data_IF_444788392687
#
_entry.id   IF_444788392687
#
_cell.length_a   1.000
_cell.length_b   1.000
_cell.length_c   1.000
_cell.angle_alpha   90.00
_cell.angle_beta   90.00
_cell.angle_gamma   90.00
#
_symmetry.space_group_name_H-M   'P 1'
#
loop_
_entity.id
_entity.type
_entity.pdbx_description
1 polymer ?
#
# COMPACT_ATOMS: atom_id res chain seq x y z
N UNK A 1 -32.33 17.41 26.52
CA UNK A 1 -30.99 17.52 27.37
C UNK A 1 -30.15 16.55 27.17
N UNK A 2 -29.53 16.17 26.52
CA UNK A 2 -28.01 14.65 26.51
C UNK A 2 -27.02 15.49 26.81
N UNK A 3 -25.78 15.69 27.59
CA UNK A 3 -24.85 16.52 28.07
C UNK A 3 -23.36 14.93 27.55
N UNK A 4 -23.15 15.81 26.27
CA UNK A 4 -21.53 15.13 26.07
C UNK A 4 -20.60 15.56 27.02
N UNK A 5 -20.54 14.86 27.95
CA UNK A 5 -19.21 15.27 28.94
C UNK A 5 -17.81 15.01 27.78
N UNK A 6 -16.93 16.22 28.12
CA UNK A 6 -15.82 16.36 27.20
C UNK A 6 -14.79 15.55 28.14
N UNK A 7 -14.13 14.09 27.93
CA UNK A 7 -13.11 14.13 28.28
C UNK A 7 -11.74 14.24 27.53
N UNK A 8 -11.09 15.26 28.17
CA UNK A 8 -9.82 16.13 27.92
C UNK A 8 -8.85 14.79 28.17
N UNK A 9 -8.72 13.79 26.91
CA UNK A 9 -7.26 13.15 27.45
C UNK A 9 -6.67 13.69 25.94
N UNK A 10 -5.17 14.35 26.25
CA UNK A 10 -4.71 14.81 25.38
C UNK A 10 -3.31 13.60 24.55
N UNK A 11 -4.20 13.41 23.83
CA UNK A 11 -3.32 12.47 22.45
C UNK A 11 -2.44 13.18 21.96
N UNK A 12 -0.80 12.82 22.17
CA UNK A 12 -0.12 12.99 21.68
C UNK A 12 -0.29 13.08 20.18
N UNK A 13 -1.27 13.51 19.13
CA UNK A 13 -1.34 13.72 18.08
C UNK A 13 -0.01 13.56 17.44
N UNK A 14 0.72 12.61 16.68
CA UNK A 14 1.71 12.60 15.76
C UNK A 14 0.98 14.19 14.41
N UNK A 15 1.65 14.60 14.14
CA UNK A 15 1.75 16.15 13.35
C UNK A 15 1.62 15.20 12.07
N UNK A 16 0.58 14.69 11.61
CA UNK A 16 -0.23 14.23 10.23
C UNK A 16 -0.86 15.69 9.97
N UNK A 17 -0.55 16.18 10.08
CA UNK A 17 -0.97 17.88 9.41
C UNK A 17 -0.10 18.55 8.67
N UNK A 18 -0.92 19.05 7.29
CA UNK A 18 -0.39 20.15 6.20
C UNK A 18 0.41 20.93 6.97
N UNK A 19 1.64 21.15 7.33
CA UNK A 19 2.50 22.45 7.45
C UNK A 19 2.25 23.28 6.47
N UNK A 20 2.01 24.49 6.50
CA UNK A 20 2.09 25.65 5.62
C UNK A 20 2.77 27.00 6.20
N UNK A 21 4.12 27.13 5.75
CA UNK A 21 5.02 27.79 5.60
C UNK A 21 4.88 28.99 4.86
N UNK A 22 4.81 30.21 5.07
CA UNK A 22 5.17 31.54 4.36
C UNK A 22 6.09 31.73 4.16
N UNK A 23 7.04 31.99 3.25
CA UNK A 23 8.47 32.22 3.08
C UNK A 23 8.72 33.24 1.97
N UNK A 24 9.84 33.77 1.72
CA UNK A 24 10.29 34.94 0.88
C UNK A 24 11.71 33.93 -0.12
N UNK A 25 11.66 33.81 -1.17
CA UNK A 25 12.39 33.21 -1.96
C UNK A 25 13.94 34.47 -1.97
N UNK A 26 15.13 34.01 -1.41
CA UNK A 26 15.94 34.91 -1.02
C UNK A 26 16.65 35.72 -2.74
N UNK A 27 17.58 36.39 -2.51
CA UNK A 27 17.86 36.86 -3.83
C UNK A 27 19.15 36.20 -4.92
N UNK A 28 19.52 35.12 -3.98
CA UNK A 28 20.67 33.91 -4.42
C UNK A 28 19.51 32.67 -5.39
N UNK A 29 18.07 32.68 -4.90
CA UNK A 29 17.00 32.09 -5.38
C UNK A 29 16.91 30.76 -4.56
N UNK A 30 17.82 30.99 -2.81
CA UNK A 30 17.48 29.80 -2.51
C UNK A 30 15.89 29.77 -1.57
N UNK A 31 15.17 29.11 -1.43
CA UNK A 31 13.92 28.89 -0.64
C UNK A 31 14.41 28.29 0.95
N UNK A 32 14.20 29.13 1.96
CA UNK A 32 14.24 28.69 3.49
C UNK A 32 12.75 27.79 3.85
N UNK A 33 13.26 27.17 4.52
CA UNK A 33 11.88 25.84 5.06
C UNK A 33 12.39 25.77 6.51
N UNK A 34 11.50 26.28 6.61
CA UNK A 34 11.42 25.90 8.93
C UNK A 34 11.68 24.94 9.38
N UNK A 35 12.34 24.61 10.56
CA UNK A 35 12.42 23.51 11.22
C UNK A 35 11.67 22.26 10.98
N UNK A 36 10.34 22.95 11.52
CA UNK A 36 9.35 22.22 11.50
C UNK A 36 9.00 20.88 10.43
N UNK A 37 9.47 22.16 8.61
CA UNK A 37 8.82 21.04 7.50
C UNK A 37 10.20 20.58 6.90
N UNK A 38 11.31 20.72 7.82
CA UNK A 38 12.49 19.95 7.48
C UNK A 38 12.51 18.73 8.38
N UNK A 39 12.07 18.59 9.50
CA UNK A 39 11.97 17.73 10.74
C UNK A 39 10.70 16.83 9.75
N UNK A 40 9.64 17.60 9.48
CA UNK A 40 8.10 16.69 8.78
C UNK A 40 8.94 15.78 7.46
N UNK A 41 10.00 16.11 6.58
CA UNK A 41 10.48 16.15 5.21
C UNK A 41 11.06 15.00 6.14
N UNK A 42 11.85 14.55 6.45
CA UNK A 42 13.01 14.09 6.86
C UNK A 42 14.55 14.51 6.49
N UNK A 43 14.28 16.13 5.95
CA UNK A 43 15.13 16.54 5.13
C UNK A 43 16.32 17.13 6.22
N UNK A 44 17.51 17.02 6.11
CA UNK A 44 18.71 17.47 6.99
C UNK A 44 20.06 18.72 5.86
N UNK A 45 20.75 19.13 6.14
CA UNK A 45 22.03 19.62 5.26
C UNK A 45 22.21 18.85 4.58
N UNK A 46 22.33 18.58 3.27
CA UNK A 46 23.20 17.64 2.54
C UNK A 46 22.61 16.78 1.72
N UNK A 47 20.82 16.66 2.41
CA UNK A 47 19.64 15.59 2.03
C UNK A 47 19.69 16.17 0.29
N UNK A 48 19.52 15.00 -0.34
CA UNK A 48 19.02 15.32 -1.69
C UNK A 48 17.87 14.99 -1.92
N UNK A 49 17.48 16.25 -2.75
CA UNK A 49 15.54 16.28 -2.95
C UNK A 49 15.19 16.55 -4.50
N UNK A 50 13.66 15.98 -4.57
CA UNK A 50 13.38 16.05 -5.97
C UNK A 50 12.62 17.39 -5.94
N UNK A 51 12.98 18.19 -6.43
CA UNK A 51 11.81 19.31 -6.62
C UNK A 51 11.26 19.04 -8.37
N UNK A 52 9.88 19.34 -8.18
CA UNK A 52 9.37 19.36 -9.30
C UNK A 52 8.17 20.74 -9.23
N UNK A 53 7.91 21.00 -10.55
CA UNK A 53 7.33 22.11 -10.98
C UNK A 53 6.14 21.81 -11.71
N UNK A 54 4.89 21.88 -11.25
CA UNK A 54 3.53 22.02 -11.90
C UNK A 54 2.61 23.77 -12.08
N UNK A 55 1.92 23.73 -12.68
CA UNK A 55 0.57 24.74 -12.82
C UNK A 55 -0.15 25.46 -11.55
N UNK A 56 0.09 24.57 -10.45
CA UNK A 56 -0.46 24.59 -9.55
C UNK A 56 0.64 24.84 -7.97
N UNK A 57 2.00 24.70 -9.02
CA UNK A 57 3.45 25.17 -7.70
C UNK A 57 4.17 24.25 -7.71
N UNK A 58 5.29 24.21 -6.71
CA UNK A 58 6.39 23.83 -6.67
C UNK A 58 6.61 22.41 -5.54
N UNK A 59 6.75 21.68 -5.60
CA UNK A 59 6.55 20.25 -4.87
C UNK A 59 7.94 19.37 -4.32
N UNK A 60 8.29 19.26 -3.39
CA UNK A 60 9.66 18.84 -2.45
C UNK A 60 9.27 17.81 -1.98
N UNK A 61 10.31 16.46 -2.76
CA UNK A 61 10.17 15.19 -1.65
C UNK A 61 11.93 14.66 -1.37
N UNK A 62 11.75 13.74 -0.30
CA UNK A 62 12.93 13.52 -0.25
C UNK A 62 13.30 12.21 -1.23
N UNK A 63 14.14 12.30 -1.53
CA UNK A 63 14.91 10.46 -3.01
C UNK A 63 15.11 9.51 -1.94
N UNK A 64 15.54 10.30 -0.23
CA UNK A 64 15.66 9.07 0.03
C UNK A 64 15.60 9.30 1.71
N UNK A 65 14.70 8.59 1.59
CA UNK A 65 13.06 8.56 3.13
C UNK A 65 14.33 8.04 4.16
N UNK A 66 14.12 8.38 5.64
CA UNK A 66 14.27 7.59 6.61
C UNK A 66 13.65 6.02 6.54
N UNK A 67 14.26 5.50 6.86
CA UNK A 67 13.22 4.06 7.22
C UNK A 67 11.96 4.66 8.27
N UNK A 68 10.57 4.48 7.95
CA UNK A 68 10.00 4.36 9.03
C UNK A 68 8.92 3.51 9.09
N UNK A 69 8.23 2.66 8.31
CA UNK A 69 7.78 1.13 7.89
C UNK A 69 7.93 0.14 7.55
N UNK A 70 8.13 -1.01 8.60
CA UNK A 70 8.90 -1.98 7.96
C UNK A 70 7.20 -3.19 8.00
N UNK A 71 6.88 -3.82 6.48
CA UNK A 71 5.97 -4.80 5.99
C UNK A 71 6.90 -6.03 6.50
N UNK A 72 6.20 -7.28 7.12
CA UNK A 72 6.22 -8.26 7.97
C UNK A 72 5.75 -9.54 6.98
N UNK A 73 6.20 -10.29 6.29
CA UNK A 73 5.00 -11.74 5.77
C UNK A 73 5.58 -12.75 7.48
N UNK A 74 4.68 -13.15 7.59
CA UNK A 74 4.27 -13.91 8.92
C UNK A 74 4.47 -15.38 8.45
N UNK A 75 3.73 -15.53 7.35
CA UNK A 75 3.78 -17.02 6.85
C UNK A 75 3.34 -16.59 5.26
N UNK A 76 3.90 -17.40 4.82
CA UNK A 76 3.02 -17.54 3.35
C UNK A 76 2.28 -18.52 2.60
N UNK A 77 1.98 -19.13 3.75
CA UNK A 77 0.76 -20.49 4.13
C UNK A 77 -0.29 -19.50 4.66
N UNK A 78 -1.64 -20.39 3.57
CA UNK A 78 -2.94 -19.58 3.19
C UNK A 78 -3.67 -20.61 3.71
N UNK A 79 -4.82 -20.41 4.06
CA UNK A 79 -6.02 -21.32 4.09
C UNK A 79 -7.11 -21.31 2.96
N UNK A 80 -6.89 -19.98 2.02
CA UNK A 80 -7.54 -19.45 0.50
C UNK A 80 -6.58 -20.29 -0.53
N UNK A 81 -7.38 -20.08 -1.45
CA UNK A 81 -6.56 -20.35 -2.56
C UNK A 81 -7.10 -19.42 -4.35
N UNK A 82 -7.43 -18.10 -3.61
CA UNK A 82 -7.64 -17.10 -4.55
C UNK A 82 -7.36 -17.07 -6.05
N UNK A 83 -8.15 -17.03 -6.73
CA UNK A 83 -8.30 -16.57 -7.87
C UNK A 83 -7.06 -15.85 -8.16
N UNK A 84 -6.83 -14.36 -8.05
CA UNK A 84 -6.44 -13.77 -8.19
C UNK A 84 -4.73 -13.79 -7.40
N UNK A 85 -4.70 -15.04 -6.55
CA UNK A 85 -3.47 -15.00 -5.78
C UNK A 85 -1.95 -15.49 -6.81
N UNK A 86 -0.84 -14.81 -6.35
CA UNK A 86 0.72 -14.71 -6.84
C UNK A 86 0.99 -15.99 -6.78
N UNK A 87 0.43 -16.74 -5.38
CA UNK A 87 0.83 -18.11 -4.78
C UNK A 87 1.16 -19.39 -6.10
N UNK A 88 -0.28 -19.17 -7.25
CA UNK A 88 -0.16 -19.72 -8.48
C UNK A 88 0.86 -19.57 -9.13
N UNK A 89 1.78 -18.53 -9.72
CA UNK A 89 2.53 -18.63 -10.38
C UNK A 89 4.32 -18.73 -9.70
N UNK A 90 4.39 -18.64 -8.70
CA UNK A 90 5.86 -18.88 -7.97
C UNK A 90 6.03 -20.18 -7.43
N UNK A 91 7.06 -19.90 -7.13
CA UNK A 91 7.77 -22.16 -6.55
C UNK A 91 8.49 -22.24 -5.32
N UNK A 92 8.04 -20.96 -4.70
CA UNK A 92 8.36 -20.13 -3.04
C UNK A 92 8.42 -21.81 -2.10
N UNK A 93 8.87 -21.59 -1.63
CA UNK A 93 8.72 -22.91 -0.58
C UNK A 93 7.78 -22.10 1.12
N UNK A 94 7.37 -23.00 1.28
CA UNK A 94 6.13 -22.73 2.27
C UNK A 94 7.06 -22.74 3.97
N UNK A 95 6.74 -21.32 4.59
CA UNK A 95 7.28 -21.47 5.56
C UNK A 95 6.62 -20.60 6.70
N UNK A 96 6.88 -20.23 7.93
CA UNK A 96 7.08 -19.23 8.64
C UNK A 96 8.11 -18.78 9.33
N UNK A 97 8.05 -16.87 9.86
CA UNK A 97 8.97 -16.18 10.29
C UNK A 97 9.09 -16.45 11.69
N UNK A 98 10.14 -17.40 11.96
CA UNK A 98 10.82 -17.77 13.50
C UNK A 98 10.92 -16.50 14.40
N UNK A 99 10.33 -17.17 15.32
CA UNK A 99 10.33 -15.83 16.16
C UNK A 99 11.42 -15.06 16.88
N UNK A 100 12.53 -15.99 16.80
CA UNK A 100 14.02 -15.38 17.09
C UNK A 100 14.71 -14.47 15.92
N UNK A 101 13.99 -15.10 15.42
CA UNK A 101 14.26 -13.56 14.10
C UNK A 101 13.41 -12.04 14.26
N UNK A 102 12.16 -12.29 14.68
CA UNK A 102 11.44 -11.29 14.54
C UNK A 102 11.99 -10.76 15.81
N UNK A 103 12.58 -11.60 17.05
CA UNK A 103 12.83 -10.61 18.23
C UNK A 103 14.43 -9.64 18.09
N UNK A 104 14.78 -10.65 16.99
CA UNK A 104 16.44 -9.59 16.77
C UNK A 104 16.01 -8.29 15.82
N UNK A 105 15.13 -8.29 15.21
CA UNK A 105 14.72 -7.11 14.59
C UNK A 105 13.97 -6.15 15.38
N UNK A 106 13.36 -6.76 16.40
CA UNK A 106 12.66 -5.44 17.21
C UNK A 106 13.67 -5.04 18.47
N UNK A 107 14.57 -5.80 18.21
CA UNK A 107 16.03 -5.32 19.15
C UNK A 107 16.79 -3.84 18.57
N UNK A 108 16.63 -4.26 17.50
CA UNK A 108 17.13 -3.25 16.29
C UNK A 108 16.45 -2.01 15.78
N UNK A 109 14.97 -2.34 15.63
CA UNK A 109 13.90 -1.53 15.48
C UNK A 109 13.77 -0.55 16.76
N UNK A 110 14.25 -1.02 17.94
CA UNK A 110 13.97 -0.05 19.29
C UNK A 110 14.64 0.74 19.57
N UNK A 111 15.81 0.70 18.11
CA UNK A 111 16.87 1.85 18.46
C UNK A 111 17.32 2.87 17.47
N UNK A 112 15.65 3.02 16.64
CA UNK A 112 15.84 3.65 15.40
C UNK A 112 13.93 4.43 15.31
N UNK A 113 14.31 5.22 15.83
CA UNK A 113 13.40 6.43 16.25
C UNK A 113 12.53 6.57 15.29
N UNK A 114 12.76 6.26 13.63
CA UNK A 114 12.14 6.95 12.85
C UNK A 114 11.17 5.91 11.76
N UNK A 115 11.37 4.47 12.58
CA UNK A 115 10.29 3.62 12.42
C UNK A 115 9.72 3.89 13.38
N UNK A 116 7.82 3.49 12.71
CA UNK A 116 6.80 4.03 13.21
C UNK A 116 5.71 3.27 13.40
N UNK A 117 5.72 2.22 12.31
CA UNK A 117 4.88 1.11 12.01
C UNK A 117 5.41 0.03 11.73
N UNK A 118 4.89 -1.35 11.80
CA UNK A 118 4.98 -2.14 11.44
C UNK A 118 3.35 -3.13 10.77
N UNK A 119 3.47 -3.54 9.37
CA UNK A 119 2.40 -4.08 8.98
C UNK A 119 2.53 -5.58 8.70
N UNK A 120 2.05 -6.35 9.14
CA UNK A 120 1.75 -7.72 9.44
C UNK A 120 0.94 -8.02 8.11
N UNK A 121 1.44 -8.45 7.02
CA UNK A 121 0.91 -8.59 5.86
C UNK A 121 1.83 -9.55 4.71
N UNK A 122 1.36 -10.48 3.85
CA UNK A 122 2.22 -10.79 2.65
C UNK A 122 1.54 -11.22 1.73
N UNK A 123 1.93 -12.33 0.96
CA UNK A 123 1.04 -13.52 -0.02
C UNK A 123 0.34 -15.18 0.51
N UNK A 124 0.55 -14.79 2.06
CA UNK A 124 -0.05 -15.78 2.80
C UNK A 124 -1.10 -15.22 3.82
N UNK A 125 -1.63 -16.10 4.99
CA UNK A 125 -2.49 -15.88 5.76
C UNK A 125 -2.13 -15.01 7.30
N UNK A 126 -1.44 -14.31 7.53
CA UNK A 126 -0.96 -13.70 8.94
C UNK A 126 -2.03 -14.77 10.15
N UNK A 127 -2.19 -14.44 10.52
CA UNK A 127 -3.47 -15.72 11.35
C UNK A 127 -3.03 -16.78 11.56
N UNK A 128 -2.43 -17.51 9.90
CA UNK A 128 -1.98 -18.86 10.65
C UNK A 128 -0.52 -19.43 11.43
N UNK A 129 0.04 -17.92 10.96
CA UNK A 129 1.54 -18.03 12.61
C UNK A 129 1.28 -18.12 13.62
N UNK A 130 1.64 -19.18 14.22
CA UNK A 130 1.51 -19.26 15.63
C UNK A 130 1.76 -18.50 16.83
N UNK A 131 2.63 -17.19 16.35
CA UNK A 131 3.19 -16.47 17.25
C UNK A 131 2.51 -14.92 16.84
N UNK A 132 1.74 -14.74 15.94
CA UNK A 132 0.92 -13.55 15.42
C UNK A 132 0.68 -12.63 16.37
N UNK A 133 0.44 -13.44 17.55
CA UNK A 133 -0.71 -12.22 18.48
C UNK A 133 0.36 -11.74 19.31
N UNK A 134 1.52 -12.27 19.94
CA UNK A 134 2.59 -12.12 20.52
C UNK A 134 3.69 -11.17 19.69
N UNK A 135 4.07 -11.26 18.14
CA UNK A 135 4.29 -10.18 17.65
C UNK A 135 3.81 -8.79 17.14
N UNK A 136 2.41 -8.78 17.39
CA UNK A 136 1.83 -7.49 17.13
C UNK A 136 2.12 -7.34 18.69
N UNK A 137 2.03 -7.76 20.24
CA UNK A 137 1.79 -7.36 21.37
C UNK A 137 3.09 -6.79 21.41
N UNK A 138 4.69 -7.35 20.93
CA UNK A 138 5.77 -6.89 21.09
C UNK A 138 5.99 -5.67 20.55
N UNK A 139 5.22 -5.59 19.27
CA UNK A 139 5.72 -3.98 18.39
C UNK A 139 5.38 -3.51 19.22
N UNK A 140 3.99 -3.58 20.00
CA UNK A 140 3.29 -2.27 21.18
C UNK A 140 3.74 -1.97 21.68
N UNK A 141 4.72 -3.16 22.42
CA UNK A 141 5.52 -2.43 23.47
C UNK A 141 6.28 -1.51 23.51
N UNK A 142 7.29 -1.45 22.38
CA UNK A 142 7.89 -0.32 21.80
C UNK A 142 7.57 0.89 21.16
N UNK A 143 5.87 0.87 21.49
CA UNK A 143 4.88 2.15 20.95
C UNK A 143 5.43 2.39 19.26
N UNK A 144 4.93 1.30 18.57
CA UNK A 144 4.78 1.09 17.21
C UNK A 144 3.46 0.75 16.60
N UNK A 145 3.02 1.79 15.95
CA UNK A 145 1.66 1.09 15.51
C UNK A 145 1.64 -0.17 14.77
N UNK A 146 0.69 -0.64 15.17
CA UNK A 146 0.52 -2.00 14.08
C UNK A 146 -0.89 -2.22 13.38
N UNK A 147 -0.73 -2.93 12.44
CA UNK A 147 -1.54 -3.27 11.27
C UNK A 147 -1.38 -4.32 11.27
N UNK A 148 -3.01 -5.24 10.53
CA UNK A 148 -2.78 -6.56 10.32
C UNK A 148 -3.65 -6.73 8.92
N UNK A 149 -3.08 -7.91 8.20
CA UNK A 149 -4.08 -7.45 6.96
C UNK A 149 -4.55 -9.32 6.56
N UNK A 150 -5.70 -9.98 6.57
CA UNK A 150 -6.63 -10.78 6.62
C UNK A 150 -7.65 -11.18 5.96
N UNK A 151 -7.71 -12.45 5.43
CA UNK A 151 -8.89 -12.97 4.84
C UNK A 151 -10.06 -12.91 5.55
N UNK A 152 -9.97 -12.55 7.51
CA UNK A 152 -10.71 -13.03 8.44
C UNK A 152 -11.64 -13.86 8.66
N UNK A 153 -11.22 -15.11 7.94
CA UNK A 153 -11.68 -16.32 8.39
C UNK A 153 -11.33 -16.63 9.71
N UNK A 154 -10.11 -16.88 9.81
CA UNK A 154 -9.76 -17.15 11.06
C UNK A 154 -9.57 -16.40 12.75
N UNK A 155 -10.34 -15.19 12.31
CA UNK A 155 -10.55 -14.40 13.19
C UNK A 155 -12.14 -14.71 14.18
N UNK A 156 -12.09 -15.96 14.55
CA UNK A 156 -12.57 -16.05 15.72
C UNK A 156 -13.18 -15.92 16.70
N UNK A 157 -13.73 -15.39 17.86
CA UNK A 157 -14.14 -14.65 19.05
C UNK A 157 -12.92 -15.12 20.15
N UNK A 158 -12.02 -16.57 20.07
CA UNK A 158 -10.68 -16.26 21.43
C UNK A 158 -9.56 -15.30 20.24
N UNK A 159 -9.26 -15.28 19.05
CA UNK A 159 -8.31 -14.64 18.21
C UNK A 159 -8.73 -13.14 18.42
N UNK A 160 -9.94 -12.99 18.29
CA UNK A 160 -10.46 -11.31 18.54
C UNK A 160 -10.39 -10.68 20.00
N UNK A 161 -10.40 -11.87 20.76
CA UNK A 161 -10.13 -11.21 22.27
C UNK A 161 -8.17 -11.05 22.48
N UNK A 162 -7.78 -12.33 21.50
CA UNK A 162 -6.28 -11.96 21.70
C UNK A 162 -5.31 -10.65 21.12
N UNK A 163 -6.04 -10.48 19.46
CA UNK A 163 -5.67 -9.56 19.10
C UNK A 163 -5.88 -7.60 19.59
N UNK A 164 -7.25 -7.79 20.20
CA UNK A 164 -7.43 -6.36 21.13
C UNK A 164 -6.94 -6.39 22.33
N UNK A 165 -6.63 -7.58 23.06
CA UNK A 165 -5.80 -7.55 24.14
C UNK A 165 -4.18 -7.57 23.89
N UNK A 166 -3.71 -7.24 22.80
CA UNK A 166 -2.65 -7.16 22.16
C UNK A 166 -2.33 -5.70 21.65
N UNK A 167 -3.16 -5.20 21.33
CA UNK A 167 -3.27 -3.48 21.59
C UNK A 167 -3.30 -3.36 19.79
N UNK A 168 -3.70 -4.46 19.09
CA UNK A 168 -3.74 -4.32 17.52
C UNK A 168 -4.64 -2.68 17.50
N UNK A 169 -3.92 -1.78 16.15
CA UNK A 169 -4.77 -0.67 15.80
C UNK A 169 -5.06 -0.58 14.92
N UNK A 170 -4.95 -1.54 13.61
CA UNK A 170 -5.76 -1.66 12.91
C UNK A 170 -5.73 -3.17 11.85
N UNK A 171 -7.39 -3.57 11.40
CA UNK A 171 -7.42 -4.79 10.91
C UNK A 171 -7.87 -4.44 9.52
N UNK A 172 -7.14 -4.51 8.62
CA UNK A 172 -8.04 -4.68 7.09
C UNK A 172 -8.10 -5.73 6.51
N UNK A 173 -9.75 -5.87 6.44
CA UNK A 173 -10.14 -7.11 5.79
C UNK A 173 -10.47 -7.59 4.32
N UNK A 174 -9.75 -8.36 3.60
CA UNK A 174 -9.84 -8.59 2.18
C UNK A 174 -11.02 -9.14 1.97
N UNK A 175 -12.24 -8.08 1.73
CA UNK A 175 -13.30 -8.39 0.80
C UNK A 175 -13.73 -7.62 -0.83
N UNK A 176 -13.54 -8.67 -1.63
CA UNK A 176 -13.45 -8.80 -3.06
C UNK A 176 -15.15 -8.58 -3.80
N UNK A 177 -15.94 -9.14 -2.87
CA UNK A 177 -17.38 -9.19 -3.44
C UNK A 177 -18.62 -8.69 -1.96
N UNK A 178 -19.37 -7.88 -2.53
CA UNK A 178 -20.96 -8.02 -1.39
C UNK A 178 -21.59 -8.57 -1.18
N UNK A 179 -21.35 -9.87 -2.55
CA UNK A 179 -22.66 -10.73 -2.23
C UNK A 179 -21.33 -11.98 -1.99
N UNK A 180 -22.01 -13.36 -1.26
CA UNK A 180 -21.56 -14.23 -1.06
C UNK A 180 -20.54 -15.20 -2.18
N UNK A 181 -21.63 -15.27 -3.44
CA UNK A 181 -21.13 -15.79 -4.52
C UNK A 181 -19.49 -14.79 -5.01
N UNK A 182 -20.02 -13.83 -5.51
CA UNK A 182 -19.17 -12.67 -5.93
C UNK A 182 -17.84 -12.94 -4.77
N UNK A 183 -17.76 -13.10 -3.82
CA UNK A 183 -16.46 -13.27 -2.33
C UNK A 183 -16.18 -14.61 -2.95
N UNK A 184 -16.85 -15.78 -2.88
CA UNK A 184 -16.33 -17.07 -3.21
C UNK A 184 -15.50 -17.34 -4.37
N UNK A 185 -16.09 -16.39 -5.69
CA UNK A 185 -15.61 -16.60 -7.08
C UNK A 185 -13.82 -16.26 -6.65
N UNK A 186 -14.08 -14.58 -6.03
CA UNK A 186 -12.51 -14.20 -6.11
C UNK A 186 -11.80 -14.98 -5.28
N UNK A 187 -12.07 -15.40 -4.20
CA UNK A 187 -11.31 -15.95 -3.02
C UNK A 187 -12.00 -17.37 -2.55
N UNK A 188 -11.62 -18.52 -3.66
CA UNK A 188 -11.56 -19.17 -3.79
C UNK A 188 -12.00 -20.26 -2.27
N UNK A 189 -12.99 -20.22 -1.28
CA UNK A 189 -12.62 -21.00 0.05
C UNK A 189 -13.26 -19.87 1.07
N UNK A 190 -13.44 -18.28 0.68
CA UNK A 190 -14.03 -17.65 1.35
C UNK A 190 -15.42 -18.03 1.85
N UNK A 191 -15.95 -17.50 2.98
CA UNK A 191 -17.40 -17.18 3.48
C UNK A 191 -17.48 -16.11 4.31
N UNK A 192 -18.38 -14.98 3.23
CA UNK A 192 -18.41 -13.89 3.46
C UNK A 192 -19.03 -13.56 4.34
N UNK A 193 -20.35 -14.51 5.30
CA UNK A 193 -21.20 -14.35 6.16
C UNK A 193 -20.28 -14.85 7.35
N UNK A 194 -19.37 -15.52 7.30
CA UNK A 194 -18.52 -16.08 8.17
C UNK A 194 -17.35 -14.92 8.31
N UNK A 195 -17.04 -14.49 7.72
CA UNK A 195 -16.29 -12.75 8.20
C UNK A 195 -16.70 -11.78 8.87
N UNK A 196 -17.97 -11.65 8.10
CA UNK A 196 -18.92 -10.50 8.73
C UNK A 196 -19.30 -10.82 10.40
N UNK A 197 -19.21 -12.33 10.74
CA UNK A 197 -19.67 -12.70 11.53
C UNK A 197 -18.63 -12.41 13.09
N UNK A 198 -17.33 -12.94 12.07
CA UNK A 198 -16.09 -12.81 12.78
C UNK A 198 -15.50 -10.90 13.25
N UNK A 199 -16.02 -10.50 12.39
CA UNK A 199 -15.81 -9.05 12.34
C UNK A 199 -16.73 -8.14 13.37
N UNK A 200 -18.04 -8.48 13.41
CA UNK A 200 -19.24 -8.20 14.27
C UNK A 200 -18.79 -8.73 15.46
N UNK A 201 -17.82 -9.80 16.26
CA UNK A 201 -17.67 -10.36 17.46
C UNK A 201 -16.54 -9.16 17.53
N UNK A 202 -15.71 -9.08 16.92
CA UNK A 202 -14.37 -7.98 17.59
C UNK A 202 -14.86 -6.77 17.65
N UNK A 203 -15.52 -7.04 16.67
CA UNK A 203 -16.48 -5.08 17.48
C UNK A 203 -16.87 -5.26 18.72
N UNK A 204 -17.58 -6.78 19.08
CA UNK A 204 -18.20 -7.03 20.62
C UNK A 204 -17.29 -6.75 21.71
N UNK A 205 -16.21 -7.53 21.41
CA UNK A 205 -14.82 -7.13 21.95
C UNK A 205 -14.00 -6.21 22.18
N UNK A 206 -14.09 -5.26 21.23
CA UNK A 206 -13.74 -3.70 21.29
C UNK A 206 -14.71 -2.79 22.57
N UNK A 207 -15.99 -3.48 22.02
CA UNK A 207 -16.85 -2.77 22.82
C UNK A 207 -16.81 -2.89 24.29
N UNK A 208 -16.72 -4.38 24.52
CA UNK A 208 -16.72 -4.48 26.15
C UNK A 208 -14.95 -4.75 27.02
N UNK A 209 -14.22 -4.75 26.02
CA UNK A 209 -12.86 -3.84 26.98
C UNK A 209 -12.41 -2.31 26.51
N UNK A 210 -13.63 -1.53 25.97
CA UNK A 210 -13.53 0.03 26.47
C UNK A 210 -12.45 0.62 25.27
N UNK A 211 -11.72 -0.27 24.18
CA UNK A 211 -11.01 -0.03 23.32
C UNK A 211 -11.41 0.62 21.94
N UNK A 212 -10.79 1.57 21.65
CA UNK A 212 -11.22 2.21 20.26
C UNK A 212 -10.65 1.37 19.19
N UNK A 213 -9.39 0.52 19.69
CA UNK A 213 -8.90 -0.36 18.92
C UNK A 213 -8.74 -1.88 18.53
N UNK A 214 -8.94 -2.62 17.40
CA UNK A 214 -8.62 -2.07 15.94
C UNK A 214 -9.65 -1.17 15.58
N UNK A 215 -8.98 -0.17 14.64
CA UNK A 215 -10.04 0.42 13.20
C UNK A 215 -9.92 -0.80 12.12
N UNK A 216 -10.87 -0.44 11.92
CA UNK A 216 -11.50 -1.85 10.84
C UNK A 216 -11.28 -1.34 9.40
N UNK A 217 -10.74 -1.48 8.79
CA UNK A 217 -10.84 -1.47 6.95
C UNK A 217 -10.94 -2.68 6.36
N UNK A 218 -11.41 -2.39 5.02
CA UNK A 218 -11.59 -3.18 3.77
C UNK A 218 -10.72 -3.02 2.60
N UNK A 219 -10.26 -3.89 1.98
CA UNK A 219 -9.44 -4.13 0.83
C UNK A 219 -10.19 -4.72 -0.20
N UNK A 220 -10.14 -4.08 -1.56
CA UNK A 220 -11.04 -4.56 -2.29
C UNK A 220 -9.81 -4.95 -3.54
N UNK A 221 -10.00 -6.39 -4.29
CA UNK A 221 -8.88 -6.19 -5.50
C UNK A 221 -10.29 -5.85 -6.49
N UNK A 222 -9.39 -4.88 -7.76
CA UNK A 222 -10.97 -4.69 -8.21
C UNK A 222 -10.43 -5.36 -10.02
N UNK A 223 -11.49 -5.54 -10.46
CA UNK A 223 -11.38 -6.75 -11.59
C UNK A 223 -12.82 -6.22 -12.86
N UNK A 224 -12.91 -6.59 -13.55
CA UNK A 224 -13.99 -6.46 -14.76
C UNK A 224 -14.93 -7.26 -14.07
N UNK A 225 -15.04 -8.28 -13.75
CA UNK A 225 -15.68 -9.36 -13.20
C UNK A 225 -16.61 -8.51 -11.54
N UNK A 226 -15.79 -8.18 -10.89
CA UNK A 226 -16.24 -7.95 -9.87
C UNK A 226 -16.90 -6.18 -9.16
N UNK A 227 -15.93 -5.43 -10.47
CA UNK A 227 -16.24 -4.17 -10.22
C UNK A 227 -17.52 -2.89 -9.66
N UNK A 228 -18.80 -4.09 -10.43
CA UNK A 228 -20.02 -3.50 -9.67
C UNK A 228 -20.44 -3.72 -8.87
N UNK A 229 -19.66 -4.62 -7.85
CA UNK A 229 -19.90 -4.84 -6.42
C UNK A 229 -19.52 -4.12 -5.50
N UNK A 230 -18.65 -2.79 -5.72
CA UNK A 230 -17.86 -1.66 -5.36
C UNK A 230 -19.22 -0.65 -4.57
N UNK A 231 -20.29 -0.62 -5.68
CA UNK A 231 -21.84 0.15 -5.40
C UNK A 231 -22.03 -0.41 -3.81
N UNK A 232 -21.92 -1.58 -3.95
CA UNK A 232 -22.35 -2.00 -2.60
C UNK A 232 -21.55 -2.01 -1.29
N UNK A 233 -20.19 -2.35 -1.70
CA UNK A 233 -19.05 -2.32 -0.85
C UNK A 233 -19.13 -1.03 0.61
N UNK A 234 -19.83 -0.02 0.21
CA UNK A 234 -20.05 0.67 1.36
C UNK A 234 -20.70 0.56 2.29
N UNK A 235 -21.97 -0.88 1.92
CA UNK A 235 -22.81 -0.77 3.05
C UNK A 235 -22.35 -2.03 3.89
N UNK A 236 -22.01 -3.31 3.14
CA UNK A 236 -20.33 -4.14 3.47
C UNK A 236 -20.17 -3.41 4.89
N UNK A 237 -19.20 -1.83 4.16
CA UNK A 237 -18.06 -1.36 5.41
C UNK A 237 -19.67 -1.06 6.22
N UNK A 238 -20.13 -0.41 6.19
CA UNK A 238 -21.30 -0.11 7.43
C UNK A 238 -21.33 -0.59 7.87
N UNK A 239 -21.98 -2.19 7.87
CA UNK A 239 -22.17 -2.81 8.43
C UNK A 239 -21.05 -3.98 9.90
N UNK A 240 -19.98 -3.72 8.90
CA UNK A 240 -18.91 -3.95 9.33
C UNK A 240 -18.12 -2.95 10.51
N UNK A 241 -18.77 -1.76 10.47
CA UNK A 241 -17.77 -0.77 11.35
C UNK A 241 -16.54 -0.31 10.65
N UNK A 242 -16.56 -0.54 9.71
CA UNK A 242 -15.23 -0.36 8.53
C UNK A 242 -15.11 1.58 8.46
N UNK A 243 -13.87 1.86 8.61
CA UNK A 243 -13.51 3.53 8.84
C UNK A 243 -13.35 3.29 7.38
N UNK A 244 -12.32 2.97 6.85
CA UNK A 244 -12.26 2.94 4.69
C UNK A 244 -12.66 1.58 4.32
N UNK A 245 -11.97 2.16 3.20
CA UNK A 245 -12.26 0.97 2.14
C UNK A 245 -10.87 1.32 0.96
N UNK A 246 -9.89 0.31 0.77
CA UNK A 246 -9.17 0.54 0.11
C UNK A 246 -8.74 -0.41 -0.98
N UNK A 247 -9.31 0.43 -1.81
CA UNK A 247 -9.63 -0.20 -3.60
C UNK A 247 -8.15 -0.41 -4.28
N UNK A 248 -7.81 -1.55 -5.15
CA UNK A 248 -6.36 -1.47 -5.50
C UNK A 248 -7.18 -2.88 -7.03
N UNK A 249 -6.33 -2.02 -8.16
CA UNK A 249 -6.12 -2.98 -9.08
C UNK A 249 -5.46 -4.23 -9.06
N UNK A 250 -6.47 -5.34 -10.35
CA UNK A 250 -5.86 -6.69 -10.27
C UNK A 250 -4.60 -6.61 -10.50
N UNK A 251 -3.65 -7.30 -9.95
CA UNK A 251 -1.80 -7.66 -11.28
C UNK A 251 -2.38 -8.94 -11.75
N UNK A 252 -2.40 -9.29 -13.00
CA UNK A 252 -2.78 -10.76 -13.56
C UNK A 252 -1.72 -11.57 -13.38
N UNK A 253 -1.77 -12.53 -12.71
CA UNK A 253 -1.15 -13.58 -12.48
C UNK A 253 -0.83 -14.92 -13.49
N UNK A 254 -2.07 -15.12 -14.16
CA UNK A 254 -3.03 -15.51 -14.73
C UNK A 254 -3.08 -15.33 -16.39
N UNK A 255 -3.43 -16.14 -17.29
CA UNK A 255 -3.44 -15.59 -18.22
C UNK A 255 -5.04 -14.98 -18.75
N UNK A 256 -5.38 -15.66 -17.67
CA UNK A 256 -7.18 -15.71 -17.50
C UNK A 256 -7.65 -13.92 -17.06
N UNK A 257 -6.39 -13.72 -16.23
CA UNK A 257 -6.85 -12.32 -15.66
C UNK A 257 -6.14 -11.49 -16.43
N UNK A 258 -5.27 -11.41 -17.60
CA UNK A 258 -5.15 -10.24 -17.94
C UNK A 258 -6.66 -9.69 -18.90
N UNK A 259 -7.79 -10.49 -19.19
CA UNK A 259 -8.90 -9.60 -19.25
C UNK A 259 -9.83 -9.38 -18.15
N UNK A 260 -9.30 -9.43 -17.43
CA UNK A 260 -9.82 -8.89 -15.97
C UNK A 260 -9.73 -7.07 -15.37
N UNK A 261 -8.50 -6.49 -16.64
CA UNK A 261 -7.78 -5.41 -15.99
C UNK A 261 -9.10 -4.32 -16.17
N UNK A 262 -8.61 -3.39 -15.23
CA UNK A 262 -9.64 -2.08 -15.66
C UNK A 262 -8.78 -0.85 -15.94
N UNK A 263 -8.06 -1.12 -16.40
CA UNK A 263 -6.49 -0.02 -16.26
C UNK A 263 -6.09 0.12 -17.48
N UNK A 264 -6.24 -0.42 -18.84
CA UNK A 264 -5.96 -0.91 -20.02
C UNK A 264 -5.40 0.36 -20.82
N UNK A 265 -6.80 1.25 -20.73
CA UNK A 265 -6.88 2.57 -21.32
C UNK A 265 -5.77 3.82 -20.26
N UNK A 266 -5.85 3.37 -18.87
CA UNK A 266 -5.31 4.14 -18.29
C UNK A 266 -3.82 4.50 -17.64
N UNK A 267 -2.94 3.41 -17.77
CA UNK A 267 -1.48 3.01 -17.47
C UNK A 267 -0.89 4.23 -19.12
N UNK A 268 -1.36 4.66 -19.83
CA UNK A 268 -0.20 5.05 -20.36
C UNK A 268 -1.31 6.78 -20.91
N UNK A 269 -2.26 6.85 -20.14
CA UNK A 269 -3.30 8.06 -20.31
C UNK A 269 -2.37 9.01 -19.68
N UNK A 270 -1.19 9.58 -20.02
CA UNK A 270 -1.04 11.12 -19.47
C UNK A 270 -2.16 11.99 -20.04
N UNK A 271 -2.94 12.26 -19.03
CA UNK A 271 -4.74 13.01 -18.95
C UNK A 271 -3.79 14.47 -19.14
N UNK A 272 -3.87 14.92 -20.50
CA UNK A 272 -3.33 16.42 -20.84
C UNK A 272 -4.06 17.57 -19.37
N UNK A 273 -3.12 18.02 -18.83
CA UNK A 273 -3.47 18.96 -17.87
C UNK A 273 -4.26 20.15 -18.00
N UNK A 274 -4.57 20.25 -19.34
CA UNK A 274 -5.05 21.85 -20.46
C UNK A 274 -6.40 20.87 -20.96
N UNK A 275 -7.12 21.13 -21.64
CA UNK A 275 -7.78 20.79 -22.69
C UNK A 275 -7.09 21.35 -23.82
N UNK A 276 -7.49 20.23 -24.93
CA UNK A 276 -7.22 20.22 -26.57
C UNK A 276 -8.50 21.21 -27.07
N UNK A 277 -8.07 20.95 -28.38
CA UNK A 277 -9.39 21.08 -29.31
C UNK A 277 -10.14 20.37 -29.60
N UNK A 278 -10.05 19.19 -29.25
CA UNK A 278 -11.21 17.68 -29.18
C UNK A 278 -11.42 17.51 -28.33
N UNK A 279 -11.01 17.91 -26.86
CA UNK A 279 -10.93 17.16 -25.16
C UNK A 279 -10.82 18.56 -24.42
N UNK A 280 -12.03 19.38 -24.47
CA UNK A 280 -12.56 20.38 -23.58
C UNK A 280 -11.41 19.62 -22.16
N UNK A 281 -11.16 20.58 -21.30
CA UNK A 281 -10.29 20.97 -19.55
C UNK A 281 -11.80 21.24 -19.51
N UNK A 282 -12.74 20.29 -18.27
CA UNK A 282 -13.82 20.56 -17.69
C UNK A 282 -13.48 20.64 -16.01
N UNK A 283 -14.21 21.72 -15.14
CA UNK A 283 -13.44 22.16 -14.20
C UNK A 283 -14.73 22.23 -13.17
N UNK A 284 -14.96 21.97 -12.25
CA UNK A 284 -16.46 21.16 -11.33
C UNK A 284 -15.83 22.05 -10.28
N UNK A 285 -16.89 23.45 -9.93
CA UNK A 285 -16.72 23.80 -8.42
C UNK A 285 -16.85 22.57 -7.49
N UNK A 286 -17.13 22.41 -6.00
CA UNK A 286 -17.52 21.55 -5.17
C UNK A 286 -18.64 21.41 -5.14
N UNK A 287 -19.51 20.69 -5.77
CA UNK A 287 -21.05 20.25 -5.63
C UNK A 287 -21.24 19.03 -5.10
N UNK A 288 -22.77 19.00 -4.75
CA UNK A 288 -23.30 18.29 -3.67
C UNK A 288 -23.35 16.97 -4.88
N UNK A 289 -22.57 15.48 -4.75
CA UNK A 289 -23.11 14.48 -5.96
C UNK A 289 -24.26 13.86 -5.54
N UNK A 290 -25.49 14.34 -4.69
CA UNK A 290 -26.40 13.53 -3.96
C UNK A 290 -27.41 13.27 -4.88
N UNK A 291 -27.42 13.35 -6.12
CA UNK A 291 -28.39 12.52 -6.98
C UNK A 291 -28.14 11.88 -8.37
N UNK A 292 -28.78 10.60 -8.55
CA UNK A 292 -28.75 9.80 -9.99
C UNK A 292 -28.19 10.84 -11.06
N UNK A 293 -29.06 12.02 -11.02
CA UNK A 293 -29.31 12.89 -12.39
C UNK A 293 -27.98 13.42 -12.56
N UNK A 294 -27.03 14.02 -11.42
CA UNK A 294 -25.84 14.48 -11.70
C UNK A 294 -24.46 13.72 -12.08
N UNK A 295 -24.96 12.41 -11.26
CA UNK A 295 -23.77 11.53 -11.59
C UNK A 295 -23.77 10.58 -12.86
N UNK A 296 -25.08 10.27 -13.16
CA UNK A 296 -25.34 9.82 -14.80
C UNK A 296 -24.75 10.75 -15.87
N UNK A 297 -24.80 12.10 -15.93
CA UNK A 297 -24.40 13.43 -16.80
C UNK A 297 -22.81 13.95 -16.57
N UNK A 298 -22.38 13.61 -15.31
CA UNK A 298 -21.05 13.58 -15.26
C UNK A 298 -20.56 12.57 -15.74
N UNK A 299 -20.72 11.23 -15.95
CA UNK A 299 -20.31 10.29 -16.96
C UNK A 299 -20.35 10.18 -18.14
N UNK A 300 -21.25 11.12 -18.47
CA UNK A 300 -21.15 11.52 -20.30
C UNK A 300 -20.13 12.55 -20.34
N UNK A 301 -19.58 12.86 -19.45
CA UNK A 301 -18.57 13.99 -19.88
C UNK A 301 -17.27 13.65 -19.97
N UNK A 302 -16.80 13.15 -21.00
CA UNK A 302 -15.45 12.39 -21.17
C UNK A 302 -14.11 13.76 -21.36
N UNK A 303 -12.69 13.59 -20.43
CA UNK A 303 -12.27 14.63 -20.63
C UNK A 303 -11.43 14.75 -19.14
N UNK A 304 -10.25 15.15 -19.00
CA UNK A 304 -9.38 15.21 -17.85
C UNK A 304 -10.45 16.05 -16.73
N UNK A 305 -11.02 15.27 -15.85
CA UNK A 305 -11.88 15.60 -14.88
C UNK A 305 -10.72 16.45 -13.77
N UNK A 306 -11.03 17.37 -12.95
CA UNK A 306 -10.44 17.90 -11.92
C UNK A 306 -10.83 17.69 -10.61
N UNK A 307 -10.70 16.49 -9.76
CA UNK A 307 -11.12 16.24 -9.01
C UNK A 307 -9.67 16.30 -7.57
N UNK A 308 -9.77 17.36 -7.77
CA UNK A 308 -8.10 17.92 -6.59
C UNK A 308 -8.10 17.63 -5.47
N UNK A 309 -9.19 16.99 -4.94
CA UNK A 309 -9.19 16.50 -3.19
C UNK A 309 -8.86 14.81 -3.58
N UNK A 310 -8.56 14.33 -4.64
CA UNK A 310 -8.40 12.96 -4.83
C UNK A 310 -6.84 12.71 -5.64
N UNK A 311 -5.81 13.45 -5.03
CA UNK A 311 -4.58 13.59 -5.11
C UNK A 311 -3.96 12.28 -5.22
N UNK A 312 -4.15 11.14 -6.10
CA UNK A 312 -3.32 10.00 -6.96
C UNK A 312 -2.54 10.83 -7.86
N UNK A 313 -1.21 10.76 -7.58
CA UNK A 313 -0.07 11.44 -8.16
C UNK A 313 -0.31 10.07 -9.35
N UNK A 314 -0.62 10.40 -10.80
CA UNK A 314 -0.97 9.79 -11.64
C UNK A 314 0.13 9.79 -12.50
N UNK A 315 1.21 9.22 -12.72
CA UNK A 315 2.04 9.48 -14.49
C UNK A 315 3.30 10.35 -14.08
N UNK A 316 3.55 10.50 -13.40
CA UNK A 316 4.73 11.20 -13.08
C UNK A 316 6.01 10.16 -12.33
N UNK A 317 5.83 8.74 -12.56
CA UNK A 317 6.73 7.73 -12.11
C UNK A 317 7.20 7.41 -10.29
N UNK A 318 5.95 7.91 -9.11
CA UNK A 318 6.16 7.72 -8.05
C UNK A 318 5.69 6.48 -7.11
N UNK A 319 6.88 5.83 -6.58
CA UNK A 319 6.38 4.67 -5.64
C UNK A 319 6.50 5.21 -4.50
N UNK A 320 4.68 5.02 -3.84
CA UNK A 320 4.64 5.51 -2.75
C UNK A 320 4.85 4.74 -1.48
N UNK A 321 5.64 3.57 -2.19
CA UNK A 321 6.29 2.49 -0.78
C UNK A 321 7.29 2.95 -0.42
N UNK A 322 8.28 3.05 -1.43
CA UNK A 322 9.53 3.49 -1.17
C UNK A 322 9.73 5.18 -0.68
N UNK A 323 8.61 5.33 -1.68
CA UNK A 323 8.70 6.95 -0.70
C UNK A 323 8.41 7.30 1.04
N UNK A 324 7.19 6.02 1.10
CA UNK A 324 6.94 6.00 2.35
C UNK A 324 8.55 5.78 3.42
N UNK A 325 9.20 5.15 2.85
CA UNK A 325 10.78 4.62 3.82
C UNK A 325 10.39 3.38 4.06
N UNK A 326 9.63 2.34 2.96
CA UNK A 326 9.09 1.10 3.50
C UNK A 326 10.15 -0.07 3.01
N UNK A 327 10.59 -0.89 3.80
CA UNK A 327 10.83 -2.52 3.30
C UNK A 327 9.66 -3.48 3.53
N UNK A 328 10.12 -4.71 3.03
CA UNK A 328 9.48 -5.74 3.63
C UNK A 328 10.32 -6.93 4.01
N UNK A 329 10.00 -7.39 4.83
CA UNK A 329 10.55 -8.73 5.51
C UNK A 329 9.98 -9.95 5.30
N UNK A 330 10.53 -10.39 4.48
CA UNK A 330 10.06 -12.09 4.21
C UNK A 330 9.42 -13.26 4.98
N UNK A 331 8.54 -14.34 5.04
CA UNK A 331 8.74 -15.58 5.91
C UNK A 331 10.14 -16.23 6.09
N UNK A 332 11.15 -15.98 5.46
CA UNK A 332 12.56 -16.53 5.77
C UNK A 332 13.38 -15.17 6.01
N UNK A 333 13.09 -14.14 6.54
CA UNK A 333 13.91 -13.39 7.01
C UNK A 333 14.72 -12.81 5.94
N UNK A 334 14.93 -12.87 4.55
CA UNK A 334 15.14 -11.88 3.56
C UNK A 334 14.59 -10.68 3.68
N UNK A 335 14.92 -9.70 3.53
CA UNK A 335 14.47 -8.73 3.23
C UNK A 335 14.50 -7.81 1.50
N UNK A 336 13.72 -7.69 1.43
CA UNK A 336 13.30 -6.97 0.26
C UNK A 336 13.20 -5.50 -0.14
N UNK A 337 13.25 -4.60 -1.10
CA UNK A 337 13.38 -3.19 -1.26
C UNK A 337 11.84 -2.58 -1.32
N UNK A 338 10.91 -3.72 -1.72
CA UNK A 338 9.22 -3.80 -1.78
C UNK A 338 8.22 -4.63 -1.88
N UNK A 339 7.55 -4.66 -1.79
CA UNK A 339 6.39 -5.90 -2.12
C UNK A 339 6.61 -6.48 -3.04
N UNK A 340 6.32 -5.93 -4.39
CA UNK A 340 6.62 -6.58 -5.80
C UNK A 340 7.88 -7.52 -6.30
N UNK A 341 8.95 -7.18 -5.00
CA UNK A 341 10.44 -8.25 -5.52
C UNK A 341 10.73 -8.98 -4.44
N UNK A 342 9.77 -9.35 -3.69
CA UNK A 342 9.77 -10.06 -2.17
C UNK A 342 9.99 -11.55 -2.77
N UNK A 343 9.35 -12.04 -3.77
CA UNK A 343 9.01 -13.48 -4.63
C UNK A 343 9.50 -13.44 -5.95
N UNK A 344 9.86 -14.43 -6.51
CA UNK A 344 9.90 -14.85 -7.28
C UNK A 344 8.51 -15.16 -8.65
N UNK A 345 7.70 -14.96 -9.85
CA UNK A 345 6.38 -15.05 -9.91
C UNK A 345 6.29 -14.45 -11.33
N UNK A 346 5.20 -15.29 -12.57
CA UNK A 346 5.40 -14.90 -13.40
C UNK A 346 4.41 -14.06 -13.30
N UNK A 347 3.97 -12.92 -13.83
CA UNK A 347 2.58 -11.98 -14.18
C UNK A 347 2.67 -11.37 -15.54
N UNK A 348 1.57 -10.49 -15.89
CA UNK A 348 1.51 -10.25 -17.47
C UNK A 348 1.20 -8.75 -16.65
N UNK A 349 1.72 -7.46 -17.52
CA UNK A 349 1.42 -6.41 -17.85
C UNK A 349 1.16 -5.96 -19.35
N UNK A 350 -0.08 -5.36 -19.27
CA UNK A 350 -0.57 -4.99 -20.70
C UNK A 350 -0.59 -6.09 -21.69
N UNK A 351 -0.70 -7.42 -21.17
CA UNK A 351 -1.13 -8.21 -21.69
C UNK A 351 -0.07 -9.21 -22.34
N UNK A 352 1.51 -8.96 -22.18
CA UNK A 352 2.60 -9.39 -22.57
C UNK A 352 3.25 -10.09 -20.77
N UNK A 353 3.72 -11.26 -21.34
CA UNK A 353 4.62 -12.13 -20.06
C UNK A 353 5.42 -11.09 -19.95
N UNK A 354 5.65 -11.30 -18.29
CA UNK A 354 6.62 -10.88 -17.42
C UNK A 354 7.42 -11.76 -16.25
N UNK A 355 8.51 -12.40 -16.01
CA UNK A 355 9.02 -12.86 -15.05
C UNK A 355 9.32 -12.31 -14.01
N UNK A 356 9.40 -12.23 -13.10
CA UNK A 356 10.10 -11.34 -11.99
C UNK A 356 10.88 -12.50 -11.37
N UNK A 357 11.76 -11.60 -11.02
CA UNK A 357 12.81 -12.70 -10.04
C UNK A 357 12.68 -11.63 -8.44
N UNK A 358 12.92 -12.48 -8.11
CA UNK A 358 13.38 -12.08 -6.52
C UNK A 358 14.61 -11.11 -6.47
N UNK A 359 14.19 -10.33 -5.46
CA UNK A 359 15.14 -9.06 -5.23
C UNK A 359 15.38 -9.27 -3.61
N UNK A 360 16.61 -9.58 -3.15
CA UNK A 360 16.96 -9.75 -1.58
C UNK A 360 18.24 -8.64 -1.63
N UNK A 361 18.30 -7.92 -0.15
CA UNK A 361 19.32 -7.08 -0.04
C UNK A 361 20.08 -7.87 0.88
N UNK A 362 19.42 -8.05 1.62
CA UNK A 362 20.13 -9.23 2.97
C UNK A 362 19.24 -10.02 3.80
N UNK A 363 19.79 -10.23 4.67
CA UNK A 363 18.83 -11.29 5.90
C UNK A 363 18.77 -11.01 7.26
N UNK A 364 17.51 -10.79 7.67
CA UNK A 364 17.73 -10.25 9.64
C UNK A 364 18.05 -10.98 10.63
N UNK A 365 18.22 -12.24 10.17
CA UNK A 365 19.48 -13.57 10.93
C UNK A 365 20.60 -13.22 11.19
N UNK A 366 20.95 -12.58 9.69
CA UNK A 366 22.63 -12.51 9.84
C UNK A 366 22.97 -10.62 9.46
N UNK A 367 21.89 -10.18 8.87
CA UNK A 367 22.67 -9.08 9.10
C UNK A 367 21.53 -7.69 10.26
N UNK A 368 22.47 -6.42 10.68
CA UNK A 368 21.43 -5.47 10.95
C UNK A 368 20.45 -5.03 10.42
N UNK A 369 19.57 -4.30 10.26
CA UNK A 369 18.62 -3.60 9.49
C UNK A 369 18.99 -2.34 9.01
N UNK A 370 19.59 -1.51 10.03
CA UNK A 370 20.16 -0.28 9.61
C UNK A 370 21.70 -0.05 8.50
N UNK A 371 22.22 -1.36 8.33
CA UNK A 371 23.36 -2.01 7.89
C UNK A 371 22.98 -2.09 6.73
N UNK A 372 21.66 -3.20 6.31
CA UNK A 372 20.31 -2.90 4.95
C UNK A 372 20.14 -1.85 4.66
N UNK A 373 19.41 -1.20 5.16
CA UNK A 373 18.86 0.32 4.71
C UNK A 373 19.99 1.06 4.60
N UNK A 374 21.14 1.57 4.99
CA UNK A 374 22.49 2.15 4.30
C UNK A 374 22.99 1.52 3.30
N UNK A 375 22.66 0.65 2.99
CA UNK A 375 23.89 -0.35 2.06
C UNK A 375 23.49 0.46 0.47
N UNK A 376 24.30 0.58 0.08
CA UNK A 376 24.87 1.54 -1.31
C UNK A 376 23.85 0.96 -2.52
N UNK A 377 24.07 -0.16 -2.69
CA UNK A 377 22.92 -0.86 -3.67
C UNK A 377 21.32 -0.80 -3.81
N UNK A 378 20.90 -0.61 -2.39
CA UNK A 378 19.50 -0.83 -1.75
C UNK A 378 19.14 0.94 -1.58
N UNK A 379 20.20 1.88 -1.42
CA UNK A 379 19.76 3.49 -1.49
C UNK A 379 20.16 3.87 -3.01
N UNK A 380 20.80 3.29 -3.82
CA UNK A 380 20.79 3.51 -5.31
C UNK A 380 19.18 2.89 -6.05
N UNK A 381 18.64 2.05 -5.52
CA UNK A 381 17.72 1.28 -5.91
C UNK A 381 15.98 2.63 -5.20
N UNK A 382 16.25 3.27 -4.16
CA UNK A 382 15.66 3.80 -4.06
C UNK A 382 15.93 5.37 -4.46
N UNK A 383 16.89 6.08 -4.56
CA UNK A 383 16.68 7.00 -5.24
C UNK A 383 16.54 6.56 -6.91
N UNK A 384 16.55 5.76 -7.40
CA UNK A 384 16.16 5.59 -8.91
C UNK A 384 14.86 5.58 -9.41
N UNK A 385 14.40 4.69 -7.99
CA UNK A 385 12.68 4.67 -8.12
C UNK A 385 12.21 5.76 -8.07
N UNK A 386 12.49 6.81 -6.93
CA UNK A 386 12.01 8.01 -6.79
C UNK A 386 12.41 8.99 -7.88
N UNK A 387 13.28 9.38 -8.90
CA UNK A 387 13.73 9.42 -9.78
C UNK A 387 12.65 8.87 -10.76
N UNK A 388 11.68 7.65 -10.86
CA UNK A 388 11.62 6.92 -11.78
C UNK A 388 13.10 7.18 -13.33
N UNK A 389 14.09 6.95 -13.29
CA UNK A 389 14.54 6.61 -14.15
C UNK A 389 15.25 5.46 -14.52
N UNK A 390 13.61 4.46 -15.45
CA UNK A 390 13.87 3.36 -15.80
C UNK A 390 12.45 3.25 -17.26
N UNK A 391 12.97 2.92 -18.28
CA UNK A 391 12.67 2.93 -19.37
C UNK A 391 11.22 3.06 -19.67
N UNK A 392 9.89 3.49 -20.17
CA UNK A 392 8.88 3.28 -19.87
C UNK A 392 8.49 2.38 -20.94
N UNK A 393 8.55 0.95 -20.27
CA UNK A 393 8.04 0.02 -20.44
C UNK A 393 6.81 -0.46 -20.83
N UNK A 394 5.99 -0.02 -20.52
CA UNK A 394 4.01 0.11 -20.86
C UNK A 394 3.46 1.11 -22.11
N UNK A 395 4.82 1.92 -22.09
CA UNK A 395 4.59 2.37 -23.66
C UNK A 395 5.03 2.06 -24.90
N UNK A 396 6.15 1.23 -24.80
CA UNK A 396 6.92 0.44 -25.77
C UNK A 396 6.43 -1.25 -26.62
N UNK A 397 5.81 -1.97 -25.47
CA UNK A 397 4.55 -3.12 -25.49
C UNK A 397 5.55 -4.34 -26.22
N UNK A 398 6.61 -4.42 -27.02
CA UNK A 398 6.88 -5.65 -27.51
C UNK A 398 8.70 -5.95 -27.43
N UNK A 399 9.09 -5.33 -26.19
CA UNK A 399 10.34 -5.82 -26.23
C UNK A 399 10.90 -6.78 -25.15
N UNK A 400 11.79 -7.50 -25.36
CA UNK A 400 12.21 -8.93 -24.83
C UNK A 400 12.32 -8.54 -23.45
N UNK A 401 13.39 -7.64 -23.32
CA UNK A 401 13.80 -6.97 -21.94
C UNK A 401 13.14 -6.56 -21.07
N UNK A 402 11.58 -6.28 -21.67
CA UNK A 402 10.84 -5.64 -20.67
C UNK A 402 10.03 -7.20 -20.39
N UNK A 403 10.25 -8.20 -20.83
CA UNK A 403 9.66 -9.67 -20.11
C UNK A 403 10.37 -9.95 -18.99
N UNK A 404 11.54 -9.74 -18.41
CA UNK A 404 12.05 -9.90 -16.74
C UNK A 404 12.05 -8.51 -16.49
N UNK A 405 12.36 -8.60 -14.88
CA UNK A 405 13.07 -7.30 -14.14
C UNK A 405 14.47 -7.36 -14.22
N UNK A 406 15.05 -7.86 -15.31
CA UNK A 406 16.65 -8.12 -14.87
C UNK A 406 17.48 -7.09 -15.92
N UNK A 407 16.85 -6.31 -16.75
CA UNK A 407 17.48 -5.51 -17.59
C UNK A 407 16.63 -4.37 -18.67
N UNK A 408 16.97 -3.00 -18.96
CA UNK A 408 16.58 -2.15 -19.49
C UNK A 408 17.31 -1.80 -20.54
N UNK A 409 16.25 -0.80 -21.69
CA UNK A 409 17.27 -0.14 -22.87
C UNK A 409 17.38 1.04 -22.62
N UNK A 410 17.31 1.61 -20.95
CA UNK A 410 18.25 2.91 -20.45
C UNK A 410 19.83 2.02 -20.24
N UNK A 411 20.11 0.81 -20.37
CA UNK A 411 21.71 0.54 -19.52
C UNK A 411 21.38 0.38 -18.06
N UNK A 412 20.04 -0.06 -17.74
CA UNK A 412 19.44 0.06 -16.14
C UNK A 412 19.95 -2.06 -16.12
N UNK A 413 20.61 -2.16 -14.71
CA UNK A 413 20.40 -3.66 -14.74
C UNK A 413 19.59 -3.30 -13.03
N UNK A 414 19.71 -5.30 -13.00
CA UNK A 414 18.92 -5.83 -12.01
C UNK A 414 18.65 -4.94 -11.05
N UNK A 415 17.17 -5.00 -9.92
CA UNK A 415 16.18 -4.91 -10.71
C UNK A 415 15.65 -3.72 -11.04
N UNK A 416 14.88 -3.78 -12.61
CA UNK A 416 14.39 -2.80 -13.17
C UNK A 416 12.92 -2.88 -12.79
N UNK A 417 12.22 -1.16 -13.33
CA UNK A 417 11.14 -1.07 -12.90
C UNK A 417 10.48 -0.29 -13.58
N UNK A 418 10.77 -0.84 -15.15
CA UNK A 418 10.31 0.24 -16.32
C UNK A 418 8.45 0.15 -15.90
N UNK A 419 8.13 -1.05 -16.18
CA UNK A 419 6.43 -1.24 -15.65
C UNK A 419 6.01 -1.44 -14.76
N UNK A 420 6.45 -1.49 -13.74
CA UNK A 420 5.80 -1.38 -12.17
C UNK A 420 4.69 -0.69 -12.27
N UNK A 421 3.60 -1.27 -11.99
CA UNK A 421 2.45 -0.58 -12.22
C UNK A 421 2.15 0.25 -11.06
N UNK A 422 3.09 -0.48 -9.52
CA UNK A 422 2.54 0.34 -8.24
C UNK A 422 3.28 1.63 -8.32
N UNK A 423 4.25 1.90 -8.86
CA UNK A 423 5.08 3.36 -9.33
C UNK A 423 4.38 4.09 -10.14
N UNK A 424 3.61 3.25 -11.15
CA UNK A 424 2.40 4.11 -11.94
C UNK A 424 0.99 4.55 -11.71
N UNK A 425 1.07 4.27 -10.10
CA UNK A 425 -0.04 4.46 -9.09
C UNK A 425 -1.40 4.03 -9.68
N UNK A 426 -1.01 2.19 -10.40
CA UNK A 426 -2.34 1.85 -11.03
C UNK A 426 -2.80 0.93 -10.11
N UNK A 427 -1.81 0.23 -9.72
CA UNK A 427 -1.91 -0.67 -8.47
C UNK A 427 -1.28 0.31 -6.97
N UNK A 428 -2.08 -0.16 -5.98
CA UNK A 428 -2.08 0.35 -4.65
C UNK A 428 -1.44 -0.51 -3.94
N UNK A 429 -0.51 -0.14 -3.26
CA UNK A 429 -0.11 -0.80 -1.50
C UNK A 429 -0.53 -0.74 -0.48
N UNK A 430 -1.50 -1.69 0.27
CA UNK A 430 -2.11 -1.65 1.65
C UNK A 430 -1.38 -0.83 2.50
#
# INVERSE_FOLDING_TARGET
MCGCGSSSRERKKTKEGTIKQETQINPDGSLPLSEEVLEQLGITAGSKVIVSSSPSGLSLRNINPALSKIYIEPTNTCNLNCRTCIRHTWKDPVGFLKMETYIKLLEEVSTIPSITKISFWGFGEPLLHPNIVEMIARAKTLGLETQLITNGLLLDLKMAKSLVAANLDSIVVSIDGSSEETQADVRSGADLNLVKKNIKQLRLVRYHNESATPEIGIEFVAMKSNVKELGNIKDVACELGANFIFVTNVLPYSSELKDEILYWQSVDMKLPQQGCEFMPKITFPPMDNRREEVGENLFKISGPVDLSHTIVNKGDGYCRFVGEGSLVISWDGEVSPCAALMHAYSCYVLGRKKDIKRYTVGNIEQDNITDLWDNQDFTNFRERVQRFDFAPCTHCGGCEMAESNEEDCYDNTFPVCGDCLWAQGVIQCP
#
